data_IF_609089354339
#
_entry.id   IF_609089354339
#
_cell.length_a   1.000
_cell.length_b   1.000
_cell.length_c   1.000
_cell.angle_alpha   90.00
_cell.angle_beta   90.00
_cell.angle_gamma   90.00
#
_symmetry.space_group_name_H-M   'P 1'
#
loop_
_entity.id
_entity.type
_entity.pdbx_description
1 polymer ?
#
# COMPACT_ATOMS: atom_id res chain seq x y z
N UNK A 1 19.64 18.75 2.62
CA UNK A 1 19.88 17.85 1.75
C UNK A 1 19.85 18.16 0.19
N UNK A 2 20.72 18.16 -0.62
CA UNK A 2 20.51 18.57 -1.76
C UNK A 2 19.45 18.42 -2.77
N UNK A 3 19.82 19.59 -3.38
CA UNK A 3 18.29 19.47 -4.37
C UNK A 3 17.42 18.88 -4.74
N UNK A 4 18.00 18.06 -6.09
CA UNK A 4 18.30 16.68 -6.49
C UNK A 4 17.72 15.59 -5.36
N UNK A 5 17.56 15.24 -4.16
CA UNK A 5 16.82 13.97 -3.53
C UNK A 5 15.46 14.91 -2.79
N UNK A 6 15.68 16.29 -2.76
CA UNK A 6 14.04 16.88 -2.99
C UNK A 6 13.49 16.82 -4.16
N UNK A 7 14.18 16.83 -5.15
CA UNK A 7 12.97 16.32 -6.36
C UNK A 7 12.87 14.97 -6.48
N UNK A 8 13.54 14.19 -6.41
CA UNK A 8 13.64 12.65 -6.37
C UNK A 8 12.31 12.55 -5.31
N UNK A 9 12.28 13.03 -4.02
CA UNK A 9 11.04 12.72 -3.00
C UNK A 9 9.55 13.04 -3.76
N UNK A 10 9.91 14.37 -4.43
CA UNK A 10 8.51 14.88 -5.64
C UNK A 10 8.10 13.94 -6.28
N UNK A 11 9.62 13.13 -6.97
CA UNK A 11 9.22 12.08 -7.96
C UNK A 11 8.16 11.02 -7.20
N UNK A 12 9.13 10.76 -5.98
CA UNK A 12 8.12 9.62 -4.86
C UNK A 12 6.67 10.04 -5.18
N UNK A 13 6.44 11.03 -4.36
CA UNK A 13 5.39 11.46 -3.96
C UNK A 13 4.44 11.58 -5.20
N UNK A 14 4.57 11.74 -6.19
CA UNK A 14 4.16 12.26 -7.36
C UNK A 14 3.23 10.90 -7.57
N UNK A 15 4.34 9.90 -7.69
CA UNK A 15 4.30 8.55 -8.15
C UNK A 15 3.06 7.45 -6.94
N UNK A 16 3.43 8.17 -5.77
CA UNK A 16 2.57 7.60 -4.80
C UNK A 16 1.12 7.73 -5.12
N UNK A 17 0.37 8.99 -5.32
CA UNK A 17 -0.73 9.42 -5.70
C UNK A 17 -1.31 8.62 -6.85
N UNK A 18 -0.57 8.74 -8.42
CA UNK A 18 -0.59 8.34 -9.13
C UNK A 18 -0.85 6.98 -9.30
N UNK A 19 -0.15 5.85 -8.27
CA UNK A 19 -0.42 4.51 -8.01
C UNK A 19 -1.78 4.83 -6.55
N UNK A 20 -1.75 5.00 -5.76
CA UNK A 20 -3.30 5.52 -5.56
C UNK A 20 -4.62 5.75 -6.24
N UNK A 21 -4.32 6.63 -7.16
CA UNK A 21 -5.70 6.73 -8.42
C UNK A 21 -5.99 5.07 -9.66
N UNK A 22 -4.86 4.70 -9.33
CA UNK A 22 -4.62 3.11 -10.24
C UNK A 22 -5.69 2.44 -9.00
N UNK A 23 -5.49 1.94 -7.82
CA UNK A 23 -5.95 1.59 -7.19
C UNK A 23 -7.62 1.53 -6.67
N UNK A 24 -7.79 3.01 -6.78
CA UNK A 24 -9.22 3.50 -6.18
C UNK A 24 -9.58 3.38 -7.41
N UNK A 25 -9.64 2.97 -9.21
CA UNK A 25 -10.16 2.98 -10.04
C UNK A 25 -10.69 1.58 -10.25
N UNK A 26 -9.55 0.72 -9.55
CA UNK A 26 -10.40 -1.09 -9.73
C UNK A 26 -10.92 -1.07 -8.05
N UNK A 27 -10.56 -0.32 -7.16
CA UNK A 27 -11.38 -1.16 -5.70
C UNK A 27 -11.85 0.17 -4.98
N UNK A 28 -13.24 0.04 -5.16
CA UNK A 28 -13.99 1.45 -4.63
C UNK A 28 -14.45 1.08 -3.81
N UNK A 29 -13.71 -0.25 -2.75
CA UNK A 29 -13.95 -0.35 -1.06
C UNK A 29 -12.60 0.27 -0.66
N UNK A 30 -11.46 0.58 -1.34
CA UNK A 30 -10.04 0.81 -0.97
C UNK A 30 -11.07 1.96 0.16
N UNK A 31 -10.30 1.71 1.56
CA UNK A 31 -10.50 2.91 2.50
C UNK A 31 -9.18 2.37 4.06
N UNK A 32 -9.67 3.76 4.47
CA UNK A 32 -8.60 3.42 6.05
C UNK A 32 -8.79 2.34 6.74
N UNK A 33 -9.87 1.65 6.69
CA UNK A 33 -11.15 1.07 7.80
C UNK A 33 -10.91 -0.21 7.39
N UNK A 34 -10.24 -1.21 8.82
CA UNK A 34 -9.56 -2.52 8.15
C UNK A 34 -11.16 -3.26 8.61
N UNK A 35 -12.40 -3.01 7.38
CA UNK A 35 -13.84 -3.76 7.34
C UNK A 35 -14.10 -4.27 5.93
N UNK A 36 -14.86 -5.57 6.46
CA UNK A 36 -15.37 -6.27 4.37
C UNK A 36 -17.07 -5.18 4.38
N UNK A 37 -17.05 -4.30 3.89
CA UNK A 37 -18.43 -3.86 3.33
C UNK A 37 -19.29 -4.51 2.99
N UNK A 38 -20.40 -4.87 2.60
CA UNK A 38 -21.36 -5.42 2.58
C UNK A 38 -21.53 -5.53 0.96
N UNK A 39 -21.33 -6.28 -0.27
CA UNK A 39 -21.59 -6.37 -1.27
C UNK A 39 -20.16 -6.21 -1.85
N UNK A 40 -18.84 -6.45 -0.91
CA UNK A 40 -17.79 -6.44 -0.80
C UNK A 40 -17.37 -7.64 -2.09
N UNK A 41 -16.36 -7.53 -3.19
CA UNK A 41 -16.39 -8.80 -3.80
C UNK A 41 -14.71 -8.63 -3.77
N UNK A 42 -13.73 -9.91 -3.77
CA UNK A 42 -12.45 -9.77 -4.24
C UNK A 42 -11.72 -9.37 -5.43
N UNK A 43 -11.19 -8.47 -5.01
CA UNK A 43 -10.60 -7.66 -6.74
C UNK A 43 -9.12 -8.80 -6.72
N UNK A 44 -8.81 -8.97 -8.14
CA UNK A 44 -8.04 -9.55 -8.61
C UNK A 44 -7.33 -9.12 -9.50
N UNK A 45 -7.24 -7.85 -10.18
CA UNK A 45 -7.35 -7.59 -11.76
C UNK A 45 -6.29 -6.34 -11.28
N UNK A 46 -5.78 -5.50 -12.38
CA UNK A 46 -5.02 -4.32 -12.22
C UNK A 46 -3.95 -4.74 -11.22
N UNK A 47 -3.53 -3.43 -10.42
CA UNK A 47 -2.65 -3.28 -9.63
C UNK A 47 -2.92 -4.79 -8.54
N UNK A 48 -3.83 -5.06 -8.37
CA UNK A 48 -4.00 -6.39 -7.55
C UNK A 48 -3.58 -8.09 -7.82
N UNK A 49 -3.63 -7.88 -9.21
CA UNK A 49 -2.59 -8.73 -9.74
C UNK A 49 -1.06 -8.76 -9.23
N UNK A 50 -0.29 -8.35 -8.90
CA UNK A 50 1.00 -8.06 -8.52
C UNK A 50 0.96 -8.29 -7.56
N UNK A 51 0.27 -7.50 -6.32
CA UNK A 51 0.54 -7.88 -5.06
C UNK A 51 -0.88 -7.59 -4.09
N UNK A 52 -1.09 -8.29 -3.10
CA UNK A 52 -2.49 -7.90 -2.24
C UNK A 52 -2.94 -6.43 -2.28
N UNK A 53 -1.81 -5.82 -1.75
CA UNK A 53 -1.97 -4.94 -0.89
C UNK A 53 -1.18 -3.46 -1.58
N UNK A 54 -1.87 -3.25 -2.64
CA UNK A 54 -1.47 -2.33 -3.95
C UNK A 54 -1.59 -0.80 -3.31
N UNK A 55 -2.74 -0.43 -2.05
CA UNK A 55 -3.24 0.79 -1.57
C UNK A 55 -1.54 1.12 -0.65
N UNK A 56 -1.51 0.27 0.03
CA UNK A 56 -0.08 -0.11 1.13
C UNK A 56 1.08 0.13 0.50
N UNK A 57 1.44 -0.44 -0.83
CA UNK A 57 2.41 -0.49 -2.05
C UNK A 57 2.12 1.34 -1.75
N UNK A 58 1.54 1.81 -2.81
CA UNK A 58 1.06 3.28 -2.81
C UNK A 58 1.88 4.59 -1.47
N UNK A 59 1.59 3.48 -0.25
CA UNK A 59 1.86 4.55 0.58
C UNK A 59 3.26 4.18 1.26
N UNK A 60 4.31 2.93 0.94
CA UNK A 60 5.21 3.46 0.46
C UNK A 60 5.95 4.57 0.62
N UNK A 61 5.47 4.20 -0.99
CA UNK A 61 6.46 5.89 -1.76
C UNK A 61 6.15 7.16 -0.96
N UNK A 62 4.90 7.29 -0.65
CA UNK A 62 4.47 8.13 -0.06
C UNK A 62 5.60 8.15 1.79
N UNK A 63 5.17 7.19 1.95
CA UNK A 63 6.31 7.62 3.14
C UNK A 63 7.87 7.76 3.03
N UNK A 64 8.26 7.31 1.78
CA UNK A 64 9.67 7.35 1.93
C UNK A 64 10.07 8.80 1.32
N UNK A 65 9.04 9.09 -0.22
CA UNK A 65 9.03 10.50 -0.59
C UNK A 65 8.89 11.48 0.21
N UNK A 66 8.57 11.52 1.23
CA UNK A 66 7.83 12.67 1.86
C UNK A 66 8.99 13.72 2.61
N UNK A 67 9.76 12.37 2.92
CA UNK A 67 10.95 12.99 3.94
C UNK A 67 11.43 14.05 3.03
N UNK A 68 12.01 13.00 1.98
CA UNK A 68 13.02 13.40 1.11
C UNK A 68 12.74 14.71 0.07
N UNK A 69 11.43 14.68 -0.26
CA UNK A 69 10.53 15.89 -1.10
C UNK A 69 10.77 17.36 0.00
N UNK A 70 10.32 17.21 1.44
CA UNK A 70 10.73 18.22 2.34
C UNK A 70 12.14 18.99 2.67
N UNK A 71 13.20 17.81 2.34
CA UNK A 71 14.45 18.27 2.35
C UNK A 71 14.85 17.82 3.79
N UNK A 72 14.09 17.40 4.93
CA UNK A 72 14.32 16.61 6.19
C UNK A 72 14.99 15.69 6.44
N UNK A 73 16.34 15.94 7.25
CA UNK A 73 16.92 14.58 7.56
C UNK A 73 15.88 13.74 9.02
N UNK A 74 15.01 14.73 10.22
CA UNK A 74 14.71 14.00 10.71
C UNK A 74 13.13 13.55 10.37
N UNK A 75 12.64 13.78 9.41
CA UNK A 75 11.70 13.30 9.07
C UNK A 75 12.02 11.55 8.73
N UNK A 76 12.95 11.64 8.33
CA UNK A 76 13.91 10.30 7.91
C UNK A 76 13.10 9.12 9.06
N UNK A 77 13.54 9.61 10.36
CA UNK A 77 12.72 8.76 11.34
C UNK A 77 11.51 8.34 11.57
N UNK A 78 11.07 8.57 10.91
CA UNK A 78 8.90 8.53 10.52
C UNK A 78 9.08 6.66 9.87
N UNK A 79 10.35 6.60 8.93
CA UNK A 79 10.51 5.50 8.08
C UNK A 79 10.66 4.08 8.75
N UNK A 80 10.94 4.09 9.93
CA UNK A 80 11.36 2.97 11.26
C UNK A 80 10.54 2.83 11.82
N UNK A 81 9.55 4.11 12.13
CA UNK A 81 8.49 3.91 13.24
C UNK A 81 7.24 3.81 12.84
N UNK A 82 6.79 4.20 11.23
CA UNK A 82 5.98 3.85 10.82
C UNK A 82 5.82 2.46 10.44
N UNK A 83 6.66 1.75 9.50
CA UNK A 83 6.98 0.32 8.72
C UNK A 83 6.47 -0.52 9.26
N UNK A 84 6.56 -0.98 10.88
CA UNK A 84 6.31 -1.97 11.59
C UNK A 84 4.70 -1.94 11.62
N UNK A 85 4.12 -0.69 11.78
CA UNK A 85 2.79 -0.39 12.15
C UNK A 85 2.17 -0.84 10.75
N UNK A 86 2.35 -0.09 9.32
CA UNK A 86 2.46 -0.99 8.28
C UNK A 86 1.89 -2.29 8.02
N UNK A 87 3.37 -2.79 8.20
CA UNK A 87 3.24 -4.49 8.31
C UNK A 87 2.22 -5.31 9.74
N UNK A 88 2.05 -4.69 10.48
CA UNK A 88 0.99 -4.86 11.93
C UNK A 88 -0.60 -4.69 10.49
N UNK A 89 -0.73 -3.31 10.29
CA UNK A 89 -1.79 -3.30 9.61
C UNK A 89 -2.37 -4.30 8.32
N UNK A 90 -1.56 -4.73 7.69
CA UNK A 90 -1.33 -5.82 6.70
C UNK A 90 -1.79 -6.94 7.16
N UNK A 91 -1.07 -7.17 7.94
CA UNK A 91 -1.21 -8.89 8.47
C UNK A 91 -2.92 -8.69 9.14
N UNK A 92 -3.20 -7.80 10.01
CA UNK A 92 -4.18 -7.79 10.58
C UNK A 92 -5.45 -7.60 9.66
N UNK A 93 -5.33 -6.83 8.54
CA UNK A 93 -6.02 -6.44 7.53
C UNK A 93 -6.60 -8.17 6.65
N UNK A 94 -5.80 -8.87 6.39
CA UNK A 94 -5.47 -10.46 6.02
C UNK A 94 -6.63 -11.11 6.89
N UNK A 95 -6.22 -11.21 8.29
CA UNK A 95 -7.26 -11.90 9.08
C UNK A 95 -8.29 -11.86 8.88
N UNK A 96 -8.87 -10.23 8.87
CA UNK A 96 -10.78 -10.20 8.50
C UNK A 96 -10.68 -10.57 7.35
N UNK A 97 -10.14 -10.29 6.60
CA UNK A 97 -10.43 -10.98 4.97
C UNK A 97 -10.77 -12.49 4.89
N UNK A 98 -9.85 -13.09 5.12
CA UNK A 98 -9.74 -14.19 5.33
C UNK A 98 -10.99 -15.13 5.88
N UNK A 99 -11.44 -14.28 7.02
CA UNK A 99 -12.79 -14.33 7.90
C UNK A 99 -14.11 -13.47 7.19
N UNK A 100 -13.71 -12.84 6.70
CA UNK A 100 -15.00 -12.16 6.05
C UNK A 100 -15.37 -11.72 4.71
N UNK A 101 -14.33 -12.13 3.77
CA UNK A 101 -14.37 -11.78 2.46
C UNK A 101 -14.41 -13.11 1.75
N UNK A 102 -15.53 -13.69 1.18
CA UNK A 102 -15.38 -15.19 0.66
C UNK A 102 -14.51 -14.99 -0.59
N UNK A 103 -13.74 -16.00 -0.78
CA UNK A 103 -12.82 -16.68 -1.91
C UNK A 103 -11.57 -15.45 -2.00
N UNK A 104 -11.30 -14.99 -0.82
CA UNK A 104 -10.07 -14.07 -0.45
C UNK A 104 -8.99 -14.81 -0.02
N UNK A 105 -9.24 -16.54 0.08
CA UNK A 105 -8.42 -17.63 0.66
C UNK A 105 -7.78 -17.90 -0.55
N UNK A 106 -8.75 -18.12 -1.48
CA UNK A 106 -7.96 -18.50 -3.09
C UNK A 106 -7.54 -17.33 -3.93
N UNK A 107 -7.50 -16.08 -3.95
CA UNK A 107 -7.07 -15.17 -4.10
C UNK A 107 -5.26 -14.99 -3.67
N UNK A 108 -5.40 -15.67 -1.95
CA UNK A 108 -4.00 -15.57 -1.39
C UNK A 108 -3.55 -16.63 -2.18
N UNK A 109 -3.69 -17.12 -2.80
CA UNK A 109 -3.17 -18.80 -3.41
C UNK A 109 -2.62 -18.15 -4.96
N UNK A 110 -3.32 -17.13 -5.75
CA UNK A 110 -3.27 -16.88 -7.12
C UNK A 110 -1.96 -15.75 -6.99
N UNK A 111 -2.07 -14.65 -6.05
CA UNK A 111 -1.37 -13.65 -5.69
C UNK A 111 -0.75 -13.41 -4.84
N UNK A 112 0.45 -14.62 -4.52
CA UNK A 112 1.37 -14.76 -3.54
C UNK A 112 2.18 -13.68 -2.30
N UNK A 113 2.48 -12.78 -3.37
CA UNK A 113 2.85 -11.52 -2.03
C UNK A 113 2.17 -10.42 -2.44
N UNK A 114 2.02 -9.88 -0.85
CA UNK A 114 1.69 -9.07 0.03
C UNK A 114 1.94 -7.63 -0.56
N UNK A 115 2.95 -7.10 -0.41
CA UNK A 115 3.37 -5.77 -0.31
C UNK A 115 4.39 -5.36 -1.55
N UNK A 116 5.37 -6.28 -1.56
CA UNK A 116 6.36 -5.75 -2.40
C UNK A 116 6.57 -6.68 -3.52
N UNK A 117 6.15 -6.41 -5.24
CA UNK A 117 5.99 -7.51 -5.78
C UNK A 117 7.19 -8.59 -5.83
N UNK A 118 8.01 -10.04 -5.75
CA UNK A 118 8.72 -10.97 -6.30
C UNK A 118 9.39 -10.89 -4.16
N UNK A 119 8.84 -10.32 -3.82
CA UNK A 119 9.64 -10.11 -2.26
C UNK A 119 8.91 -10.59 -0.86
N UNK A 120 7.32 -9.54 -0.68
CA UNK A 120 6.70 -10.14 -0.10
C UNK A 120 5.30 -9.60 0.03
#
# INVERSE_FOLDING_TARGET
MPWYVSAFGNALVTLSFYLFYLVSKVNTYAAANVRVEEGQKVISTGVYGFVRHPMYFAALFLLIGTPLALGSWWTLLLIPVSFPILVARIVNEEKVLVRELPGYSEYQKKVTTRLVPFIW
#
